data_IF_154273524958
#
_entry.id   IF_154273524958
#
_cell.length_a   1.000
_cell.length_b   1.000
_cell.length_c   1.000
_cell.angle_alpha   90.00
_cell.angle_beta   90.00
_cell.angle_gamma   90.00
#
_symmetry.space_group_name_H-M   'P 1'
#
loop_
_entity.id
_entity.type
_entity.pdbx_description
1 polymer ?
#
# COMPACT_ATOMS: atom_id res chain seq x y z
N UNK A 1 -6.98 -35.23 6.35
CA UNK A 1 -8.33 -35.15 6.09
C UNK A 1 -7.80 -34.16 4.70
N UNK A 2 -8.77 -34.60 3.82
CA UNK A 2 -9.07 -33.33 2.19
C UNK A 2 -9.19 -32.38 2.60
N UNK A 3 -8.76 -31.15 2.86
CA UNK A 3 -8.77 -29.76 2.60
C UNK A 3 -9.34 -29.40 0.91
N UNK A 4 -11.30 -28.95 1.18
CA UNK A 4 -11.78 -28.70 0.14
C UNK A 4 -10.66 -27.64 -0.70
N UNK A 5 -10.89 -27.53 -2.13
CA UNK A 5 -10.26 -26.88 -2.49
C UNK A 5 -11.26 -25.54 -2.84
N UNK A 6 -11.94 -24.70 -1.97
CA UNK A 6 -13.18 -23.57 -1.94
C UNK A 6 -12.15 -22.31 -0.85
N UNK A 7 -10.96 -21.93 -0.49
CA UNK A 7 -10.35 -21.12 -0.04
C UNK A 7 -9.00 -20.58 -1.19
N UNK A 8 -8.83 -20.89 -1.68
CA UNK A 8 -7.50 -20.48 -2.41
C UNK A 8 -7.66 -18.85 -3.42
N UNK A 9 -8.89 -18.24 -3.19
CA UNK A 9 -8.77 -17.30 -3.98
C UNK A 9 -9.50 -16.14 -2.52
N UNK A 10 -9.42 -15.25 -2.13
CA UNK A 10 -10.07 -13.97 -1.81
C UNK A 10 -11.91 -14.47 -1.78
N UNK A 11 -12.68 -14.78 -1.08
CA UNK A 11 -13.72 -14.93 -1.39
C UNK A 11 -14.39 -14.24 -1.91
N UNK A 12 -15.32 -14.52 -3.41
CA UNK A 12 -16.00 -13.17 -3.56
C UNK A 12 -17.14 -13.09 -2.77
N UNK A 13 -17.49 -11.60 -2.45
CA UNK A 13 -18.10 -10.97 -1.30
C UNK A 13 -17.46 -11.24 0.14
N UNK A 14 -16.19 -11.26 0.59
CA UNK A 14 -15.33 -11.14 1.34
C UNK A 14 -14.19 -10.27 1.20
N UNK A 15 -14.16 -9.80 0.10
CA UNK A 15 -13.54 -8.64 -0.52
C UNK A 15 -14.07 -7.03 0.49
N UNK A 16 -13.90 -6.88 1.49
CA UNK A 16 -14.28 -5.67 2.03
C UNK A 16 -13.75 -3.90 1.92
N UNK A 17 -12.17 -3.88 1.26
CA UNK A 17 -11.55 -2.85 0.91
C UNK A 17 -11.43 -2.41 1.87
N UNK A 18 -10.78 -3.09 2.94
CA UNK A 18 -9.88 -2.58 4.19
C UNK A 18 -8.36 -1.99 4.13
N UNK A 19 -7.91 -1.37 4.52
CA UNK A 19 -6.37 -1.19 4.52
C UNK A 19 -5.88 -0.84 5.36
N UNK A 20 -4.39 -0.99 5.62
CA UNK A 20 -3.47 -1.50 6.67
C UNK A 20 -3.46 -0.36 7.33
N UNK A 21 -3.76 1.23 6.99
CA UNK A 21 -3.73 2.25 7.93
C UNK A 21 -4.86 2.25 8.89
N UNK A 22 -6.08 1.68 8.24
CA UNK A 22 -7.29 1.46 9.24
C UNK A 22 -6.75 0.27 10.73
N UNK A 23 -5.62 -0.45 10.40
CA UNK A 23 -5.24 -1.03 11.57
C UNK A 23 -4.19 -0.74 11.76
N UNK A 24 -3.70 0.26 11.66
CA UNK A 24 -2.83 0.90 12.96
C UNK A 24 -3.14 2.09 13.29
N UNK A 25 -4.68 2.51 13.40
CA UNK A 25 -5.29 3.58 14.26
C UNK A 25 -5.21 3.43 16.02
N UNK A 26 -5.18 2.47 16.57
CA UNK A 26 -5.27 1.85 17.63
C UNK A 26 -3.33 2.24 18.52
N UNK A 27 -2.53 2.25 17.20
CA UNK A 27 -1.05 2.37 17.54
C UNK A 27 -0.93 3.65 17.21
N UNK A 28 -1.67 4.65 16.25
CA UNK A 28 -1.42 6.23 16.41
C UNK A 28 -2.10 7.15 17.23
N UNK A 29 -2.44 6.52 18.29
CA UNK A 29 -3.69 7.94 19.21
C UNK A 29 -4.98 7.65 18.41
N UNK A 30 -5.42 6.76 17.61
CA UNK A 30 -6.86 7.46 16.72
C UNK A 30 -8.08 6.07 17.29
N UNK A 31 -7.69 5.54 18.39
CA UNK A 31 -8.66 4.99 19.20
C UNK A 31 -10.33 4.51 18.74
N UNK A 32 -10.64 6.17 19.00
CA UNK A 32 -11.95 6.81 18.77
C UNK A 32 -12.60 6.75 17.33
N UNK A 33 -11.73 6.98 16.56
CA UNK A 33 -11.81 6.34 14.57
C UNK A 33 -11.93 5.19 14.87
N UNK A 34 -11.05 4.20 15.62
CA UNK A 34 -10.87 2.79 15.19
C UNK A 34 -11.90 2.08 15.21
N UNK A 35 -12.80 2.63 16.65
CA UNK A 35 -13.83 1.94 17.18
C UNK A 35 -15.20 1.80 16.68
N UNK A 36 -14.82 3.60 15.78
CA UNK A 36 -16.13 3.99 14.59
C UNK A 36 -16.60 2.80 13.45
N UNK A 37 -15.33 2.14 13.66
CA UNK A 37 -15.52 1.24 12.08
C UNK A 37 -15.73 -0.13 12.29
N UNK A 38 -16.93 -0.68 11.70
CA UNK A 38 -17.63 -2.17 11.79
C UNK A 38 -16.87 -3.09 10.43
N UNK A 39 -15.85 -3.36 10.91
CA UNK A 39 -14.97 -4.36 9.95
C UNK A 39 -15.50 -5.61 9.73
N UNK A 40 -16.79 -5.61 10.16
CA UNK A 40 -18.34 -6.98 9.27
C UNK A 40 -18.25 -6.69 8.57
N UNK A 41 -18.02 -5.26 7.61
CA UNK A 41 -18.60 -4.88 6.53
C UNK A 41 -17.47 -3.94 5.45
N UNK A 42 -17.99 -3.74 4.32
CA UNK A 42 -16.58 -3.18 3.85
C UNK A 42 -16.69 -1.64 4.20
N UNK A 43 -15.26 -0.90 4.01
CA UNK A 43 -15.12 0.49 4.34
C UNK A 43 -14.96 1.17 2.76
N UNK A 44 -15.04 0.22 1.97
CA UNK A 44 -15.22 1.22 0.54
C UNK A 44 -16.37 0.28 -0.89
N UNK A 45 -16.33 0.79 -1.60
CA UNK A 45 -17.36 -0.01 -2.99
C UNK A 45 -16.85 0.14 -4.06
N UNK A 46 -14.69 0.43 -4.53
CA UNK A 46 -13.97 -0.18 -5.32
C UNK A 46 -14.24 -1.76 -5.54
N UNK A 47 -14.47 -1.87 -6.86
CA UNK A 47 -15.19 -3.13 -7.09
C UNK A 47 -14.69 -3.50 -8.75
N UNK A 48 -13.63 -4.32 -9.18
CA UNK A 48 -13.81 -5.14 -10.37
C UNK A 48 -13.66 -6.85 -10.02
N UNK A 49 -15.18 -6.43 -11.18
CA UNK A 49 -15.82 -7.55 -11.87
C UNK A 49 -16.84 -8.24 -11.17
N UNK A 50 -17.30 -7.55 -9.84
CA UNK A 50 -18.57 -8.08 -9.25
C UNK A 50 -18.11 -9.25 -8.31
N UNK A 51 -16.59 -8.68 -7.52
CA UNK A 51 -15.93 -9.49 -6.59
C UNK A 51 -16.04 -9.46 -5.35
N UNK A 52 -15.52 -7.57 -5.16
CA UNK A 52 -16.22 -6.91 -4.09
C UNK A 52 -16.41 -5.53 -4.02
N UNK A 53 -16.21 -4.81 -2.51
CA UNK A 53 -16.68 -4.07 -2.13
C UNK A 53 -18.28 -3.93 -1.78
N UNK A 54 -18.88 -3.54 -1.79
CA UNK A 54 -20.33 -3.42 -1.07
C UNK A 54 -21.03 -1.91 -0.77
N UNK A 55 -20.63 -1.27 0.74
CA UNK A 55 -20.65 -0.75 1.65
C UNK A 55 -19.93 0.31 1.76
N UNK A 56 -19.94 1.45 2.41
CA UNK A 56 -19.36 2.98 3.02
C UNK A 56 -19.52 2.99 4.33
N UNK A 57 -18.44 3.26 5.08
CA UNK A 57 -18.43 3.26 6.75
C UNK A 57 -18.22 5.20 6.57
N UNK A 58 -19.72 5.68 6.92
CA UNK A 58 -20.05 6.98 6.84
C UNK A 58 -18.91 8.27 7.63
N UNK A 59 -18.73 7.63 8.96
CA UNK A 59 -17.83 7.98 10.39
C UNK A 59 -16.42 8.42 9.89
N UNK A 60 -16.25 7.46 9.44
CA UNK A 60 -14.68 7.60 8.49
C UNK A 60 -14.41 8.95 7.48
N UNK A 61 -15.60 8.44 6.89
CA UNK A 61 -15.36 10.08 5.88
C UNK A 61 -14.94 10.92 6.13
N UNK A 62 -13.85 12.20 5.04
CA UNK A 62 -13.36 13.11 5.11
C UNK A 62 -12.27 13.09 6.56
N UNK A 63 -12.22 11.93 7.24
CA UNK A 63 -10.84 12.43 7.80
C UNK A 63 -9.68 12.16 7.82
N UNK A 64 -8.59 12.82 8.40
CA UNK A 64 -7.14 13.36 7.85
C UNK A 64 -6.82 13.01 8.65
N UNK A 65 -5.75 12.05 8.46
CA UNK A 65 -4.24 11.80 9.41
C UNK A 65 -3.48 12.06 8.97
N UNK A 66 -2.51 13.66 9.91
CA UNK A 66 -1.47 14.61 9.51
C UNK A 66 -0.39 13.46 9.73
N UNK A 67 -0.24 12.08 10.16
CA UNK A 67 1.02 11.68 10.37
C UNK A 67 1.33 10.60 9.44
N UNK A 68 0.48 10.92 8.54
CA UNK A 68 0.11 10.16 7.53
C UNK A 68 0.31 10.28 6.04
N UNK A 69 1.05 12.00 6.64
CA UNK A 69 0.94 12.72 5.32
C UNK A 69 2.29 13.31 5.38
N UNK A 70 3.04 13.42 4.20
CA UNK A 70 4.52 14.49 3.67
C UNK A 70 4.21 16.07 3.92
N UNK A 71 4.84 16.64 4.79
CA UNK A 71 4.50 17.88 4.56
C UNK A 71 4.95 18.40 3.56
N UNK A 72 5.78 18.22 3.11
CA UNK A 72 6.34 18.58 1.55
C UNK A 72 5.94 18.16 0.00
N UNK A 73 4.72 17.35 0.17
CA UNK A 73 3.91 17.07 -0.70
C UNK A 73 2.59 17.94 -0.91
N UNK A 74 2.03 18.18 -2.04
CA UNK A 74 1.25 19.32 -2.18
C UNK A 74 0.02 18.95 -1.95
N UNK A 75 -0.96 19.46 -1.17
CA UNK A 75 -2.32 19.07 -1.23
C UNK A 75 -3.00 18.97 -2.47
N UNK A 76 -3.64 17.73 -3.13
CA UNK A 76 -3.77 17.61 -4.13
C UNK A 76 -5.54 16.95 -3.96
N UNK A 77 -6.74 17.11 -4.42
CA UNK A 77 -7.89 16.90 -4.45
C UNK A 77 -8.55 15.28 -3.61
N UNK A 78 -8.14 16.18 -2.16
CA UNK A 78 -8.16 15.39 -0.78
C UNK A 78 -9.17 16.39 0.11
N UNK A 79 -10.71 15.64 0.30
CA UNK A 79 -10.51 14.45 0.53
C UNK A 79 -11.17 14.30 -1.65
N UNK A 80 -10.79 12.73 -1.84
CA UNK A 80 -10.88 12.50 -2.98
C UNK A 80 -12.58 11.62 -3.01
N UNK A 81 -13.38 11.45 -4.14
CA UNK A 81 -14.43 11.29 -4.74
C UNK A 81 -14.55 10.55 -5.94
N UNK A 82 -14.74 9.35 -6.34
CA UNK A 82 -14.89 8.70 -7.63
C UNK A 82 -16.06 7.79 -7.98
N UNK A 83 -17.40 8.58 -8.42
CA UNK A 83 -18.57 8.31 -8.18
C UNK A 83 -18.95 6.70 -9.35
N UNK A 84 -18.43 6.87 -10.24
CA UNK A 84 -19.22 5.68 -10.95
C UNK A 84 -18.26 4.56 -10.47
N UNK A 85 -19.13 3.31 -10.57
CA UNK A 85 -18.71 2.34 -9.92
C UNK A 85 -18.29 1.32 -10.53
N UNK A 86 -17.01 1.24 -10.18
CA UNK A 86 -15.60 0.33 -10.73
C UNK A 86 -14.54 0.39 -9.50
N UNK A 87 -13.55 -0.12 -10.28
CA UNK A 87 -11.96 -0.44 -9.36
C UNK A 87 -11.78 0.94 -8.56
N UNK A 88 -12.07 1.90 -8.63
CA UNK A 88 -11.46 3.24 -8.50
C UNK A 88 -12.37 4.08 -7.54
N UNK A 89 -13.43 3.49 -7.72
CA UNK A 89 -15.03 3.73 -6.45
C UNK A 89 -14.38 4.24 -5.07
N UNK A 90 -14.53 5.46 -4.91
CA UNK A 90 -14.45 5.71 -3.41
C UNK A 90 -14.79 7.16 -3.16
N UNK A 91 -15.48 7.59 -1.90
CA UNK A 91 -16.52 8.40 -1.91
C UNK A 91 -15.58 9.13 -0.17
N UNK A 92 -15.45 10.59 -0.58
CA UNK A 92 -15.10 11.42 0.63
C UNK A 92 -13.93 11.01 1.46
N UNK A 93 -12.71 10.57 0.80
CA UNK A 93 -11.73 9.52 1.04
C UNK A 93 -10.18 10.73 0.95
N UNK A 94 -9.56 10.44 1.81
CA UNK A 94 -8.25 11.24 2.01
C UNK A 94 -6.92 10.16 1.80
N UNK A 95 -6.00 10.98 1.23
CA UNK A 95 -4.72 10.68 0.85
C UNK A 95 -3.96 10.60 1.41
N UNK A 96 -3.12 9.73 1.42
CA UNK A 96 -1.79 9.12 2.30
C UNK A 96 -0.55 9.17 1.56
N UNK A 97 0.38 9.77 2.14
CA UNK A 97 1.72 9.84 1.60
C UNK A 97 2.79 8.84 1.72
N UNK A 98 2.24 7.74 2.36
CA UNK A 98 3.04 6.75 2.96
C UNK A 98 2.69 5.20 2.54
N UNK A 99 2.79 4.50 1.28
CA UNK A 99 2.02 3.58 0.89
C UNK A 99 2.73 2.52 0.98
N UNK A 100 1.61 1.39 0.95
CA UNK A 100 2.20 -0.41 1.57
C UNK A 100 2.87 -0.68 0.01
N UNK A 101 4.29 -1.12 0.58
CA UNK A 101 5.18 -2.01 -0.46
C UNK A 101 4.43 -3.12 -0.69
N UNK A 102 4.27 -3.37 -2.06
CA UNK A 102 3.61 -4.54 -2.26
C UNK A 102 5.25 -5.31 -3.92
N UNK A 103 4.55 -6.75 -3.90
CA UNK A 103 5.74 -6.95 -5.05
C UNK A 103 5.39 -7.00 -6.79
N UNK A 104 3.96 -6.59 -6.66
CA UNK A 104 3.25 -6.79 -7.93
C UNK A 104 2.02 -5.84 -7.53
N UNK A 105 1.33 -5.39 -8.91
CA UNK A 105 -0.09 -5.15 -8.77
C UNK A 105 -1.37 -6.22 -8.60
N UNK A 106 -1.73 -6.00 -7.59
CA UNK A 106 -3.32 -6.30 -6.94
C UNK A 106 -4.36 -6.97 -7.53
N UNK A 107 -4.45 -7.10 -9.07
CA UNK A 107 -5.32 -7.54 -10.31
C UNK A 107 -4.37 -8.93 -10.01
N UNK A 108 -3.07 -8.72 -10.45
CA UNK A 108 -2.44 -10.51 -10.54
C UNK A 108 -1.90 -10.78 -9.37
N UNK A 109 -2.09 -10.51 -7.79
CA UNK A 109 -2.18 -11.50 -7.33
C UNK A 109 -3.61 -11.32 -6.42
N UNK A 110 -4.40 -13.09 -6.66
CA UNK A 110 -5.73 -13.07 -5.88
C UNK A 110 -5.74 -14.26 -4.60
N UNK A 111 -4.50 -14.17 -5.01
CA UNK A 111 -4.37 -15.28 -3.55
C UNK A 111 -4.39 -14.61 -2.49
N UNK A 112 -5.31 -15.06 -1.27
CA UNK A 112 -4.73 -14.62 0.38
C UNK A 112 -3.29 -14.62 0.95
N UNK A 113 -2.83 -13.77 1.43
CA UNK A 113 -1.67 -13.97 2.14
C UNK A 113 -0.54 -15.48 2.31
N UNK A 114 -1.37 -16.45 3.09
CA UNK A 114 -1.17 -17.11 3.72
C UNK A 114 -1.20 -18.48 2.29
N UNK A 115 -1.20 -18.33 1.31
CA UNK A 115 -1.46 -19.36 -0.20
C UNK A 115 -0.41 -18.07 -0.95
N UNK A 116 0.28 -17.31 -0.88
CA UNK A 116 1.19 -16.76 -1.75
C UNK A 116 2.83 -17.13 -1.72
N UNK A 117 2.86 -18.11 -2.47
CA UNK A 117 3.97 -18.56 -2.54
C UNK A 117 5.94 -18.16 -3.37
N UNK A 118 5.20 -17.01 -3.87
CA UNK A 118 6.12 -16.44 -4.41
C UNK A 118 7.63 -15.91 -3.97
N UNK A 119 8.62 -16.62 -4.60
CA UNK A 119 9.71 -16.14 -4.13
C UNK A 119 10.48 -15.08 -3.74
N UNK A 120 9.70 -14.12 -4.14
CA UNK A 120 9.69 -12.67 -3.62
C UNK A 120 8.68 -11.97 -3.67
N UNK A 121 7.95 -12.38 -2.16
CA UNK A 121 7.18 -12.22 -1.35
C UNK A 121 7.29 -10.69 -0.16
N UNK A 122 6.42 -9.78 -0.35
CA UNK A 122 6.79 -9.05 0.26
C UNK A 122 6.15 -8.91 1.63
N UNK A 123 6.19 -8.57 2.74
CA UNK A 123 5.35 -8.43 4.03
C UNK A 123 4.08 -8.40 3.95
N UNK A 124 3.72 -7.52 3.30
CA UNK A 124 2.02 -7.46 3.01
C UNK A 124 0.97 -8.28 1.76
N UNK A 125 -0.14 -8.30 1.85
CA UNK A 125 -0.72 -9.05 0.81
C UNK A 125 -1.84 -8.81 0.92
N UNK A 126 -3.01 -9.65 0.82
CA UNK A 126 -4.35 -9.84 0.53
C UNK A 126 -4.97 -10.68 1.88
N UNK A 127 -5.40 -10.03 2.90
CA UNK A 127 -6.13 -10.67 3.81
C UNK A 127 -5.19 -11.39 4.75
N UNK A 128 -4.29 -11.06 4.84
CA UNK A 128 -2.70 -11.29 5.59
C UNK A 128 -1.55 -10.36 5.26
N UNK A 129 -0.72 -10.74 6.18
CA UNK A 129 1.11 -10.03 5.88
C UNK A 129 1.89 -11.13 6.85
N UNK A 130 2.62 -10.92 7.23
CA UNK A 130 4.34 -11.32 7.42
C UNK A 130 4.09 -11.25 9.00
N UNK A 131 4.25 -12.19 9.65
CA UNK A 131 4.55 -12.14 11.11
C UNK A 131 5.93 -11.42 11.14
N UNK A 132 6.95 -11.12 12.32
CA UNK A 132 7.95 -10.28 12.16
C UNK A 132 9.23 -11.67 11.54
N UNK A 133 8.60 -12.88 12.85
CA UNK A 133 9.02 -14.12 12.37
C UNK A 133 9.01 -14.51 10.67
N UNK A 134 8.73 -13.88 10.02
CA UNK A 134 8.58 -14.83 9.04
C UNK A 134 9.47 -14.07 7.89
N UNK A 135 9.97 -12.92 8.88
CA UNK A 135 11.51 -11.96 7.62
C UNK A 135 12.60 -12.51 7.68
N UNK A 136 12.81 -13.27 6.87
CA UNK A 136 14.41 -13.69 6.71
C UNK A 136 15.51 -12.86 6.53
N UNK A 137 15.21 -11.46 5.96
CA UNK A 137 15.89 -10.50 5.39
C UNK A 137 16.54 -10.03 6.45
N UNK A 138 15.83 -10.08 7.28
CA UNK A 138 15.53 -9.51 8.83
C UNK A 138 15.00 -8.29 8.82
N UNK A 139 13.97 -7.44 9.30
CA UNK A 139 12.93 -6.82 10.16
C UNK A 139 14.29 -4.98 9.53
N UNK A 140 15.31 -4.78 9.96
CA UNK A 140 15.99 -3.36 9.37
C UNK A 140 16.15 -3.51 8.08
N UNK A 141 15.99 -4.32 6.85
CA UNK A 141 16.49 -4.61 5.60
C UNK A 141 15.36 -4.67 5.05
N UNK A 142 13.84 -5.02 5.54
CA UNK A 142 12.65 -4.94 4.99
C UNK A 142 12.14 -3.44 4.81
N UNK A 143 11.54 -3.13 3.65
CA UNK A 143 10.43 -2.14 3.66
C UNK A 143 9.67 -2.55 4.17
N UNK A 144 8.81 -1.75 4.69
CA UNK A 144 6.97 -1.72 4.82
C UNK A 144 6.10 -0.71 4.16
N UNK A 145 6.67 0.19 4.28
CA UNK A 145 6.28 1.41 3.51
C UNK A 145 7.39 2.46 2.62
N UNK A 146 6.50 3.06 1.75
CA UNK A 146 7.27 3.81 1.26
C UNK A 146 6.45 5.24 0.82
N UNK A 147 7.43 6.19 1.11
CA UNK A 147 6.98 7.39 0.01
C UNK A 147 5.98 7.27 -1.02
N UNK A 148 4.69 8.46 -1.60
CA UNK A 148 4.30 8.07 -2.58
C UNK A 148 3.24 9.55 -2.66
N UNK A 149 3.42 10.32 -4.04
CA UNK A 149 3.14 11.65 -3.89
C UNK A 149 1.63 11.40 -3.89
N UNK A 150 0.78 12.66 -3.54
CA UNK A 150 -0.66 12.57 -3.78
C UNK A 150 -1.02 12.70 -5.02
N UNK A 151 -0.56 13.47 -5.69
CA UNK A 151 -0.49 13.66 -7.09
C UNK A 151 -0.09 12.76 -7.91
N UNK A 152 -0.83 11.39 -8.48
CA UNK A 152 -0.73 10.75 -9.61
C UNK A 152 -1.09 11.16 -11.16
N UNK A 153 -0.66 10.36 -12.08
CA UNK A 153 -1.00 10.69 -13.47
C UNK A 153 -2.20 10.97 -13.38
N UNK A 154 -3.56 10.04 -12.88
CA UNK A 154 -4.48 10.36 -12.84
C UNK A 154 -4.93 10.28 -10.99
N UNK A 155 -6.21 11.20 -11.26
CA UNK A 155 -7.09 11.97 -10.43
C UNK A 155 -7.71 10.83 -9.69
N UNK A 156 -7.87 9.56 -10.14
CA UNK A 156 -8.46 8.52 -9.47
C UNK A 156 -7.52 7.54 -9.19
N UNK A 157 -6.31 7.46 -9.04
CA UNK A 157 -5.22 7.14 -8.29
C UNK A 157 -5.17 7.48 -6.51
N UNK A 158 -4.88 6.05 -5.69
CA UNK A 158 -4.82 6.71 -4.51
C UNK A 158 -3.39 6.48 -3.77
N UNK A 159 -2.59 6.13 -2.81
CA UNK A 159 -3.50 5.69 -1.79
C UNK A 159 -4.39 6.09 -1.12
N UNK A 160 -5.19 5.74 -0.72
CA UNK A 160 -6.37 6.62 0.35
C UNK A 160 -6.38 5.87 2.06
N UNK A 161 -6.81 6.47 2.74
CA UNK A 161 -6.95 6.01 4.02
C UNK A 161 -8.33 5.40 4.23
N UNK A 162 -9.20 5.46 3.85
CA UNK A 162 -10.29 4.78 4.22
C UNK A 162 -10.74 3.69 3.59
N UNK A 163 -10.65 3.48 2.13
CA UNK A 163 -10.86 2.32 1.45
C UNK A 163 -9.52 1.74 0.85
N UNK A 164 -9.44 0.72 0.16
CA UNK A 164 -8.42 -0.09 -0.80
C UNK A 164 -9.14 0.03 -1.85
N UNK A 165 -8.83 0.92 -3.04
CA UNK A 165 -9.26 0.54 -4.77
C UNK A 165 -7.96 0.06 -5.31
N UNK A 166 -8.39 -0.44 -6.59
CA UNK A 166 -6.87 -0.98 -7.33
C UNK A 166 -5.59 -0.26 -7.34
N UNK A 167 -5.72 0.99 -6.71
CA UNK A 167 -3.85 2.16 -6.43
C UNK A 167 -3.66 1.82 -5.44
N UNK A 168 -3.94 1.02 -4.47
CA UNK A 168 -3.63 1.30 -2.82
C UNK A 168 -2.18 0.91 -2.86
N UNK A 169 -1.84 0.01 -3.07
CA UNK A 169 -0.48 -0.78 -3.44
C UNK A 169 0.74 0.32 -3.77
N UNK A 170 2.24 -0.03 -3.34
CA UNK A 170 3.26 0.79 -4.27
C UNK A 170 4.42 0.09 -4.59
N UNK A 171 4.87 0.09 -5.65
CA UNK A 171 5.68 -1.11 -6.12
C UNK A 171 6.70 -0.44 -6.67
N UNK A 172 7.50 0.15 -5.88
CA UNK A 172 9.37 0.56 -6.05
C UNK A 172 10.27 -0.37 -6.80
N UNK A 173 9.78 -1.40 -6.88
CA UNK A 173 10.09 -2.88 -7.76
C UNK A 173 10.19 -2.54 -9.10
N UNK A 174 8.98 -2.21 -9.51
CA UNK A 174 8.65 -1.86 -10.80
C UNK A 174 8.72 -1.09 -11.34
N UNK A 175 8.58 0.61 -10.88
CA UNK A 175 8.57 1.90 -11.00
C UNK A 175 9.68 2.38 -10.38
N UNK A 176 10.24 2.31 -9.47
CA UNK A 176 11.38 3.08 -9.31
C UNK A 176 11.00 4.53 -8.95
N UNK A 177 12.06 4.72 -7.62
CA UNK A 177 11.99 6.35 -6.76
C UNK A 177 11.87 7.65 -7.72
N UNK A 178 10.89 8.30 -7.76
CA UNK A 178 10.56 9.32 -8.39
C UNK A 178 10.15 9.28 -9.98
N UNK A 179 9.80 8.16 -10.62
CA UNK A 179 9.81 7.76 -12.32
C UNK A 179 8.95 8.76 -12.33
N UNK A 180 9.61 9.32 -13.40
CA UNK A 180 8.36 10.25 -14.25
C UNK A 180 7.26 9.51 -15.28
N UNK A 181 6.25 9.40 -15.15
CA UNK A 181 4.91 8.46 -16.43
C UNK A 181 4.87 9.74 -17.46
N UNK A 182 5.52 9.28 -18.24
CA UNK A 182 5.79 9.75 -20.27
C UNK A 182 5.95 11.21 -19.84
N UNK A 183 7.07 11.64 -18.78
CA UNK A 183 7.82 13.16 -18.73
C UNK A 183 7.02 13.80 -18.29
N UNK A 184 5.37 13.73 -17.63
CA UNK A 184 4.99 14.60 -16.71
C UNK A 184 4.87 15.62 -15.57
N UNK A 185 5.97 15.02 -15.05
CA UNK A 185 6.41 15.63 -13.80
C UNK A 185 5.56 14.63 -12.42
N UNK A 186 5.32 13.32 -12.94
CA UNK A 186 4.17 12.44 -12.21
C UNK A 186 4.46 11.20 -12.31
N UNK A 187 4.19 10.26 -10.91
CA UNK A 187 4.46 8.87 -11.30
C UNK A 187 3.39 8.48 -11.64
N UNK A 188 3.17 7.22 -12.29
CA UNK A 188 1.67 6.56 -12.69
C UNK A 188 1.15 5.76 -11.02
N UNK A 189 0.20 5.12 -10.90
CA UNK A 189 -0.83 5.14 -9.74
C UNK A 189 0.31 4.32 -8.86
N UNK A 190 0.92 3.48 -9.60
CA UNK A 190 1.53 2.62 -8.07
C UNK A 190 3.39 3.15 -8.09
N UNK A 191 3.66 4.02 -8.47
CA UNK A 191 5.30 4.44 -8.59
C UNK A 191 5.24 5.10 -6.90
N UNK A 192 6.49 4.74 -6.28
CA UNK A 192 6.52 5.61 -5.50
C UNK A 192 7.45 6.92 -5.38
N UNK A 193 7.88 7.44 -4.54
CA UNK A 193 8.59 8.81 -4.45
C UNK A 193 7.83 10.13 -3.17
N UNK A 194 8.42 11.13 -3.89
CA UNK A 194 8.04 11.89 -2.93
C UNK A 194 8.37 13.58 -3.87
N UNK A 195 8.37 14.59 -3.08
CA UNK A 195 8.65 16.15 -3.38
C UNK A 195 9.63 16.62 -2.60
N UNK A 196 10.30 15.65 -2.18
CA UNK A 196 11.85 16.18 -1.35
C UNK A 196 12.77 15.94 -2.61
N UNK A 197 14.46 16.56 -2.82
CA UNK A 197 15.25 16.64 -3.14
C UNK A 197 15.86 15.52 -3.85
N UNK A 198 16.09 14.54 -5.07
CA UNK A 198 16.36 13.46 -5.12
C UNK A 198 16.20 11.97 -4.16
N UNK A 199 14.76 12.10 -3.69
CA UNK A 199 14.72 10.62 -3.00
C UNK A 199 13.47 10.42 -2.16
N UNK A 200 13.23 9.81 -1.49
CA UNK A 200 12.11 9.66 -0.49
C UNK A 200 12.14 8.87 0.59
N UNK A 201 11.46 8.81 1.83
CA UNK A 201 11.60 8.04 2.95
C UNK A 201 11.13 6.27 2.59
N UNK A 202 11.68 5.79 3.30
CA UNK A 202 11.23 4.68 3.43
C UNK A 202 11.05 3.95 4.95
N UNK A 203 10.02 3.25 5.48
CA UNK A 203 10.05 3.06 7.03
C UNK A 203 10.18 0.97 6.58
N UNK A 204 11.31 0.97 7.70
CA UNK A 204 11.77 -0.72 7.57
C UNK A 204 11.11 -1.19 8.90
N UNK A 205 10.80 -2.89 9.12
CA UNK A 205 10.19 -3.56 9.63
C UNK A 205 10.60 -3.55 11.12
N UNK A 206 11.76 -3.12 11.41
CA UNK A 206 12.19 -2.77 12.64
C UNK A 206 11.79 -1.19 13.24
N UNK A 207 11.11 -0.56 12.26
CA UNK A 207 10.75 1.34 12.81
C UNK A 207 11.46 1.94 12.58
N UNK A 208 12.68 1.79 11.94
CA UNK A 208 13.56 2.63 11.49
C UNK A 208 13.16 3.78 10.00
N UNK A 209 13.43 4.92 9.68
CA UNK A 209 12.94 5.61 8.86
C UNK A 209 14.07 5.58 7.99
N UNK A 210 14.52 5.72 6.95
CA UNK A 210 15.27 6.41 6.23
C UNK A 210 15.19 7.04 4.48
N UNK A 211 15.89 7.99 4.77
CA UNK A 211 15.62 8.02 3.26
C UNK A 211 16.66 7.73 2.25
N UNK A 212 16.05 7.57 1.50
CA UNK A 212 16.83 7.13 -0.23
C UNK A 212 16.66 7.76 -1.38
N UNK A 213 17.73 7.45 -2.10
CA UNK A 213 18.10 8.25 -3.35
C UNK A 213 17.58 7.74 -4.15
N UNK A 214 16.55 8.65 -5.23
CA UNK A 214 16.18 7.80 -6.53
C UNK A 214 17.35 7.57 -7.60
N UNK A 215 18.59 7.56 -6.96
CA UNK A 215 19.49 6.62 -8.26
C UNK A 215 19.91 5.63 -7.33
N UNK A 216 19.36 4.87 -6.25
CA UNK A 216 20.03 3.93 -5.93
C UNK A 216 19.36 2.45 -6.41
N UNK A 217 20.34 2.02 -6.57
CA UNK A 217 19.98 0.48 -8.16
C UNK A 217 18.85 0.02 -7.46
N UNK A 218 18.50 -0.64 -8.67
CA UNK A 218 17.20 -1.28 -8.72
C UNK A 218 17.27 -2.40 -7.86
N UNK A 219 18.35 -3.19 -8.27
CA UNK A 219 18.37 -4.58 -7.30
C UNK A 219 18.80 -4.47 -6.09
N UNK A 220 19.08 -3.21 -5.96
CA UNK A 220 19.04 -3.22 -4.23
C UNK A 220 17.59 -3.05 -3.85
N UNK A 221 17.24 -2.12 -3.95
CA UNK A 221 15.67 -1.39 -4.10
C UNK A 221 14.52 -2.30 -4.10
N UNK A 222 15.03 -3.43 -4.85
CA UNK A 222 13.95 -4.81 -4.95
C UNK A 222 13.87 -5.92 -3.61
N UNK A 223 15.55 -6.32 -3.53
CA UNK A 223 15.61 -7.07 -2.55
C UNK A 223 15.35 -5.73 -1.09
N UNK A 224 15.16 -5.03 -0.73
CA UNK A 224 14.47 -4.51 0.20
C UNK A 224 13.02 -4.57 0.70
N UNK A 225 12.67 -4.96 -0.73
CA UNK A 225 11.32 -5.52 -0.95
C UNK A 225 10.63 -6.55 -0.12
N UNK A 226 11.60 -7.28 -0.07
CA UNK A 226 10.93 -8.53 -0.06
C UNK A 226 11.15 -9.71 0.99
N UNK A 227 10.83 -10.61 1.71
CA UNK A 227 10.84 -11.33 3.30
C UNK A 227 11.59 -12.71 2.88
N UNK A 228 11.79 -12.87 2.10
CA UNK A 228 12.63 -14.46 1.67
C UNK A 228 14.50 -14.64 1.64
N UNK A 229 14.83 -13.56 1.55
CA UNK A 229 16.27 -13.07 1.42
C UNK A 229 17.33 -13.80 0.35
N UNK A 230 16.55 -13.76 -0.74
CA UNK A 230 17.02 -14.71 -1.81
C UNK A 230 17.75 -13.99 -3.09
N UNK A 231 17.58 -12.28 -2.58
CA UNK A 231 18.10 -11.00 -3.58
C UNK A 231 19.92 -11.29 -3.03
N UNK A 232 20.47 -11.74 -4.18
CA UNK A 232 21.89 -11.64 -3.97
C UNK A 232 22.29 -10.27 -3.99
N UNK A 233 22.54 -9.16 -3.13
CA UNK A 233 22.61 -7.72 -3.60
C UNK A 233 23.44 -7.33 -2.34
N UNK A 234 24.98 -6.90 -2.82
CA UNK A 234 25.81 -6.48 -1.92
C UNK A 234 24.84 -5.08 -1.21
N UNK A 235 24.22 -5.45 0.09
CA UNK A 235 24.12 -3.83 0.26
C UNK A 235 24.93 -2.97 0.74
N UNK A 236 25.14 -1.56 0.94
CA UNK A 236 25.60 -0.31 1.25
C UNK A 236 26.30 -0.51 2.69
N UNK A 237 27.24 -0.38 3.65
CA UNK A 237 27.53 -0.52 4.87
C UNK A 237 26.72 1.34 5.41
N UNK A 238 26.11 1.58 4.47
CA UNK A 238 25.33 3.12 5.02
C UNK A 238 24.92 3.08 4.07
N UNK A 239 23.09 3.86 4.36
CA UNK A 239 22.65 4.86 3.46
C UNK A 239 22.55 5.84 3.84
#
# INVERSE_FOLDING_TARGET
MARSAATDICPTAQIKNHTGYLLLLPYIDQQPMYNAIDFRFATGQADWRSRGGGQRQLQIEGKKLEVLRCPSDANFDDPHSYGWQNMYTIHNSSRVSYGFVHRHHEYAIYRCYGMDYAWYKTPFGKNGAAKLSDINDGAAQTMLLIETPFRKWSRAYGPYLQAYTHTHNILPRQYGINYDYRGSGRPYAWGPGSRHNGGCHILFGDGRVTFVNESTDRGLTNALTTIEGREAVEIPNSF
#
